data_IF_725331184542
#
_entry.id   IF_725331184542
#
_cell.length_a   1.000
_cell.length_b   1.000
_cell.length_c   1.000
_cell.angle_alpha   90.00
_cell.angle_beta   90.00
_cell.angle_gamma   90.00
#
_symmetry.space_group_name_H-M   'P 1'
#
loop_
_entity.id
_entity.type
_entity.pdbx_description
1 polymer ?
#
# COMPACT_ATOMS: atom_id res chain seq x y z
N UNK A 1 56.35 -22.05 12.06
CA UNK A 1 54.66 -22.11 12.06
C UNK A 1 53.98 -20.74 11.96
N UNK A 2 53.16 -20.64 10.89
CA UNK A 2 52.31 -19.96 11.03
C UNK A 2 51.01 -20.06 10.97
N UNK A 3 50.20 -19.72 11.86
CA UNK A 3 48.49 -19.78 12.35
C UNK A 3 47.68 -19.56 10.66
N UNK A 4 46.94 -20.16 10.28
CA UNK A 4 45.51 -19.87 9.24
C UNK A 4 44.76 -18.83 10.30
N UNK A 5 44.06 -17.69 9.76
CA UNK A 5 43.34 -17.10 10.50
C UNK A 5 41.54 -17.93 10.18
N UNK A 6 41.33 -17.96 11.53
CA UNK A 6 39.87 -18.88 11.51
C UNK A 6 38.78 -18.12 11.21
N UNK A 7 37.69 -18.76 10.16
CA UNK A 7 36.93 -17.71 9.48
C UNK A 7 35.89 -17.81 10.86
N UNK A 8 35.15 -17.06 11.17
CA UNK A 8 34.32 -16.68 12.20
C UNK A 8 33.31 -16.87 11.19
N UNK A 9 32.20 -17.61 11.46
CA UNK A 9 30.60 -17.78 10.90
C UNK A 9 30.21 -16.76 11.66
N UNK A 10 29.69 -16.09 10.46
CA UNK A 10 28.64 -15.30 10.74
C UNK A 10 27.34 -15.44 10.46
N UNK A 11 26.62 -16.10 11.92
CA UNK A 11 25.29 -16.39 11.96
C UNK A 11 24.82 -15.14 11.74
N UNK A 12 24.59 -14.90 10.26
CA UNK A 12 23.15 -14.18 9.77
C UNK A 12 21.79 -14.92 10.33
N UNK A 13 21.27 -14.41 12.23
CA UNK A 13 19.96 -14.62 12.06
C UNK A 13 19.27 -14.00 11.27
N UNK A 14 18.72 -14.87 10.34
CA UNK A 14 17.24 -14.47 9.58
C UNK A 14 16.32 -13.81 10.83
N UNK A 15 16.20 -12.89 10.59
CA UNK A 15 15.11 -11.87 10.54
C UNK A 15 14.08 -12.84 9.81
N UNK A 16 13.19 -13.74 10.01
CA UNK A 16 12.15 -13.74 9.32
C UNK A 16 10.58 -12.73 9.34
N UNK A 17 11.48 -11.62 8.69
CA UNK A 17 10.70 -11.18 7.68
C UNK A 17 10.03 -12.12 7.04
N UNK A 18 8.81 -12.28 7.45
CA UNK A 18 7.62 -12.40 7.10
C UNK A 18 7.28 -11.50 5.59
N UNK A 19 7.09 -11.67 4.70
CA UNK A 19 7.04 -11.20 3.98
C UNK A 19 5.91 -10.39 4.03
N UNK A 20 5.54 -9.76 4.54
CA UNK A 20 3.64 -9.36 5.01
C UNK A 20 3.02 -9.57 3.21
N UNK A 21 2.73 -10.46 3.10
CA UNK A 21 1.48 -10.72 1.58
C UNK A 21 1.21 -9.28 1.17
N UNK A 22 1.27 -8.74 0.42
CA UNK A 22 1.12 -7.64 -0.23
C UNK A 22 -0.57 -7.83 -0.45
N UNK A 23 -1.07 -6.57 -0.15
CA UNK A 23 -2.75 -6.72 -0.50
C UNK A 23 -2.84 -6.66 -2.20
N UNK A 24 -3.44 -7.54 -2.45
CA UNK A 24 -4.09 -7.59 -3.61
C UNK A 24 -5.11 -6.99 -4.58
N UNK A 25 -5.54 -6.11 -5.12
CA UNK A 25 -6.62 -5.27 -5.24
C UNK A 25 -7.25 -6.62 -6.46
N UNK A 26 -8.81 -6.68 -5.92
CA UNK A 26 -9.44 -7.29 -6.60
C UNK A 26 -9.94 -7.01 -8.29
N UNK A 27 -10.62 -5.52 -7.94
CA UNK A 27 -10.86 -4.42 -8.65
C UNK A 27 -10.20 -3.43 -8.84
N UNK A 28 -10.34 -2.52 -9.97
CA UNK A 28 -9.86 -0.90 -10.23
C UNK A 28 -10.90 -0.30 -10.45
N UNK A 29 -11.56 0.49 -9.74
CA UNK A 29 -13.08 1.55 -10.30
C UNK A 29 -12.39 2.94 -10.56
N UNK A 30 -13.07 3.36 -11.63
CA UNK A 30 -12.55 4.73 -11.51
C UNK A 30 -13.79 5.53 -11.73
N UNK A 31 -14.05 6.50 -11.61
CA UNK A 31 -15.14 7.86 -11.10
C UNK A 31 -14.66 8.85 -12.26
N UNK A 32 -15.33 9.44 -13.29
CA UNK A 32 -14.90 10.33 -14.01
C UNK A 32 -15.78 11.41 -13.03
N UNK A 33 -16.92 11.47 -12.56
CA UNK A 33 -17.97 12.08 -11.74
C UNK A 33 -16.82 12.67 -10.08
N UNK A 34 -16.15 11.86 -10.13
CA UNK A 34 -15.48 12.10 -8.62
C UNK A 34 -13.67 12.45 -9.22
N UNK A 35 -13.53 11.96 -10.29
CA UNK A 35 -12.19 12.22 -10.96
C UNK A 35 -11.19 11.66 -10.23
N UNK A 36 -11.39 10.39 -9.44
CA UNK A 36 -10.50 9.19 -8.63
C UNK A 36 -10.24 7.77 -9.69
N UNK A 37 -9.40 7.72 -9.17
CA UNK A 37 -8.99 6.04 -9.65
C UNK A 37 -9.00 5.26 -7.97
N UNK A 38 -9.55 4.70 -8.26
CA UNK A 38 -9.87 3.47 -6.60
C UNK A 38 -9.05 2.37 -6.77
N UNK A 39 -8.14 1.16 -6.22
CA UNK A 39 -8.48 -0.11 -5.70
C UNK A 39 -9.41 -0.31 -4.67
N UNK A 40 -9.73 -1.40 -5.30
CA UNK A 40 -10.91 -2.65 -4.28
C UNK A 40 -9.95 -3.44 -3.65
N UNK A 41 -9.98 -4.00 -2.68
CA UNK A 41 -9.48 -5.20 -2.02
C UNK A 41 -10.33 -5.94 -1.00
N UNK A 42 -10.91 -7.07 -1.12
CA UNK A 42 -11.67 -7.88 -0.04
C UNK A 42 -10.51 -8.35 0.68
N UNK A 43 -10.52 -8.43 1.93
CA UNK A 43 -9.74 -9.01 2.81
C UNK A 43 -10.58 -9.41 4.46
N UNK A 44 -9.40 -10.05 5.19
CA UNK A 44 -10.04 -9.57 6.75
C UNK A 44 -9.91 -8.59 7.29
N UNK A 45 -10.34 -8.07 8.36
CA UNK A 45 -10.29 -7.18 9.09
C UNK A 45 -8.89 -6.52 9.47
N UNK A 46 -7.91 -7.73 9.99
CA UNK A 46 -6.73 -7.76 10.52
C UNK A 46 -5.66 -7.32 9.42
N UNK A 47 -6.34 -8.19 8.17
CA UNK A 47 -5.25 -7.73 7.02
C UNK A 47 -5.15 -6.03 6.56
N UNK A 48 -6.72 -5.68 6.72
CA UNK A 48 -6.97 -4.36 6.13
C UNK A 48 -6.39 -3.28 7.14
N UNK A 49 -6.51 -4.04 8.61
CA UNK A 49 -5.68 -2.88 9.47
C UNK A 49 -3.88 -2.75 9.36
N UNK A 50 -4.33 -4.11 9.15
CA UNK A 50 -2.08 -3.68 8.92
C UNK A 50 -1.77 -2.89 7.96
N UNK A 51 -2.35 -2.91 6.55
CA UNK A 51 -2.02 -2.56 5.18
C UNK A 51 -1.73 -0.93 6.28
N UNK A 52 -2.32 -0.51 6.90
CA UNK A 52 -2.73 1.37 6.93
C UNK A 52 -2.98 2.05 5.93
N UNK A 53 -3.90 1.22 5.33
CA UNK A 53 -4.52 2.18 4.42
C UNK A 53 -5.92 2.96 4.58
N UNK A 54 -6.48 2.49 5.61
CA UNK A 54 -7.18 3.07 6.35
C UNK A 54 -6.89 4.41 7.81
N UNK A 55 -6.79 5.39 7.40
CA UNK A 55 -6.86 5.87 8.72
C UNK A 55 -7.21 5.32 10.23
N UNK A 56 -6.59 5.40 11.25
CA UNK A 56 -6.42 5.18 12.49
C UNK A 56 -8.28 5.56 12.98
N UNK A 57 -8.57 6.63 12.93
CA UNK A 57 -9.59 7.50 13.34
C UNK A 57 -10.90 7.04 12.90
N UNK A 58 -10.78 6.17 11.66
CA UNK A 58 -11.68 4.91 10.75
C UNK A 58 -12.34 3.88 12.18
N UNK A 59 -13.69 4.23 11.79
CA UNK A 59 -14.29 2.92 12.67
C UNK A 59 -14.79 1.91 11.80
N UNK A 60 -14.57 1.14 11.92
CA UNK A 60 -14.75 -0.26 11.07
C UNK A 60 -15.82 -0.64 11.25
N UNK A 61 -17.46 -1.04 10.27
CA UNK A 61 -18.76 -1.47 10.51
C UNK A 61 -18.33 -3.17 11.00
N UNK A 62 -19.10 -3.09 11.99
CA UNK A 62 -19.32 -4.42 12.60
C UNK A 62 -20.06 -5.72 11.82
N UNK A 63 -21.07 -5.15 11.67
CA UNK A 63 -22.24 -6.06 10.97
C UNK A 63 -22.28 -6.03 9.44
N UNK A 64 -22.62 -7.43 8.83
CA UNK A 64 -22.61 -7.06 7.72
C UNK A 64 -23.53 -6.16 7.17
N UNK A 65 -23.08 -5.69 5.14
CA UNK A 65 -24.37 -4.77 4.79
C UNK A 65 -24.08 -3.17 4.98
N UNK A 66 -23.59 -3.12 6.14
CA UNK A 66 -22.79 -2.05 6.89
C UNK A 66 -21.67 -0.84 6.38
N UNK A 67 -21.58 0.12 6.46
CA UNK A 67 -20.21 0.59 6.18
C UNK A 67 -20.40 2.27 6.33
N UNK A 68 -18.99 2.31 6.08
CA UNK A 68 -18.07 4.26 6.30
C UNK A 68 -17.85 4.29 4.89
N UNK A 69 -18.31 6.00 4.78
CA UNK A 69 -17.09 6.08 3.27
C UNK A 69 -16.68 7.58 4.11
N UNK A 70 -15.38 7.79 3.92
CA UNK A 70 -14.48 9.01 4.28
C UNK A 70 -14.57 9.98 3.32
N UNK A 71 -15.02 10.84 2.78
CA UNK A 71 -14.84 11.64 1.56
C UNK A 71 -13.15 12.49 2.23
N UNK A 72 -12.41 12.66 1.17
CA UNK A 72 -11.37 13.17 0.77
C UNK A 72 -11.41 14.42 1.40
N UNK A 73 -10.49 14.41 2.63
CA UNK A 73 -10.62 15.88 3.91
C UNK A 73 -9.05 16.35 3.63
N UNK A 74 -9.09 17.34 4.61
CA UNK A 74 -7.37 18.01 4.38
C UNK A 74 -6.51 17.28 5.01
N UNK A 75 -7.13 16.51 5.85
CA UNK A 75 -6.14 15.58 6.52
C UNK A 75 -5.49 14.07 6.46
N UNK A 76 -6.72 13.94 5.39
CA UNK A 76 -6.47 12.21 4.41
C UNK A 76 -7.36 13.03 3.12
N UNK A 77 -6.43 13.29 1.98
CA UNK A 77 -6.50 13.82 1.43
C UNK A 77 -6.77 13.10 0.30
N UNK A 78 -7.74 11.53 0.70
CA UNK A 78 -8.30 10.36 -0.36
C UNK A 78 -9.03 10.30 -0.17
N UNK A 79 -9.81 9.52 -0.73
CA UNK A 79 -11.30 8.46 -0.95
C UNK A 79 -11.26 7.24 -0.20
N UNK A 80 -11.73 7.18 0.86
CA UNK A 80 -11.64 5.49 1.46
C UNK A 80 -13.44 5.62 1.88
N UNK A 81 -13.89 4.11 1.58
CA UNK A 81 -14.95 3.55 1.74
C UNK A 81 -14.53 1.78 2.24
N UNK A 82 -15.06 1.60 3.83
CA UNK A 82 -14.94 0.16 3.68
C UNK A 82 -16.33 -0.55 4.02
N UNK A 83 -16.61 -1.49 4.10
CA UNK A 83 -18.40 -2.32 3.58
C UNK A 83 -17.85 -3.13 4.37
N UNK A 84 -19.18 -4.20 5.49
CA UNK A 84 -18.83 -5.32 5.52
C UNK A 84 -19.57 -6.30 4.83
N UNK A 85 -18.78 -7.43 4.30
CA UNK A 85 -19.68 -8.09 3.44
C UNK A 85 -20.01 -9.22 4.34
N UNK A 86 -21.33 -10.15 3.63
CA UNK A 86 -21.99 -11.11 4.39
C UNK A 86 -20.94 -12.30 5.03
N UNK A 87 -19.66 -12.76 4.22
CA UNK A 87 -18.38 -13.34 4.29
C UNK A 87 -17.72 -12.94 5.77
N UNK A 88 -18.02 -12.05 6.44
CA UNK A 88 -17.72 -11.11 7.46
C UNK A 88 -16.12 -10.75 7.07
N UNK A 89 -15.95 -10.52 5.70
CA UNK A 89 -14.68 -10.00 5.44
C UNK A 89 -14.92 -8.40 5.23
N UNK A 90 -13.98 -7.88 4.73
CA UNK A 90 -14.04 -6.07 4.89
C UNK A 90 -14.02 -6.19 3.61
N UNK A 91 -15.07 -5.46 2.30
CA UNK A 91 -14.33 -4.25 1.14
C UNK A 91 -14.27 -3.06 1.55
N UNK A 92 -12.54 -2.92 1.48
CA UNK A 92 -12.12 -1.42 1.32
C UNK A 92 -12.23 -0.94 -0.28
N UNK A 93 -12.25 0.09 -0.57
CA UNK A 93 -12.83 0.76 -1.77
C UNK A 93 -11.73 1.89 -1.45
N UNK A 94 -10.25 2.24 -2.19
CA UNK A 94 -9.31 3.46 -1.59
C UNK A 94 -8.70 3.87 -3.09
N UNK A 95 -8.70 5.44 -2.63
CA UNK A 95 -7.63 6.01 -3.85
C UNK A 95 -6.40 5.57 -3.78
N UNK A 96 -6.14 5.42 -5.40
CA UNK A 96 -4.92 4.59 -5.86
C UNK A 96 -3.62 5.70 -5.62
N UNK A 97 -3.76 6.86 -5.29
CA UNK A 97 -2.58 7.42 -4.51
C UNK A 97 -2.29 7.17 -3.25
N UNK A 98 -3.08 6.91 -2.73
CA UNK A 98 -3.16 6.40 -1.27
C UNK A 98 -2.06 5.14 -1.12
N UNK A 99 -2.76 4.17 -1.96
CA UNK A 99 -2.22 3.08 -2.18
C UNK A 99 -0.71 3.06 -2.51
N UNK A 100 -0.45 3.99 -3.51
CA UNK A 100 0.99 4.19 -3.95
C UNK A 100 2.02 5.02 -3.00
N UNK A 101 1.01 5.56 -2.28
CA UNK A 101 2.20 6.25 -1.24
C UNK A 101 2.50 5.33 -0.03
N UNK A 102 2.06 4.49 0.34
CA UNK A 102 2.33 3.57 1.19
C UNK A 102 3.18 1.71 0.47
N UNK A 103 2.93 2.20 -0.71
CA UNK A 103 4.02 0.78 -1.87
C UNK A 103 5.80 1.90 -1.72
N UNK A 104 6.07 1.11 -1.02
CA UNK A 104 7.12 1.42 -0.26
C UNK A 104 8.60 1.26 -1.41
N UNK A 105 8.53 0.09 -2.32
CA UNK A 105 9.03 -0.39 -3.59
C UNK A 105 8.81 0.44 -4.93
N UNK A 106 7.59 1.08 -4.58
CA UNK A 106 7.14 1.60 -5.84
C UNK A 106 7.92 3.43 -5.51
N UNK A 107 8.03 3.61 -4.40
CA UNK A 107 7.81 5.49 -3.84
C UNK A 107 9.53 5.28 -4.11
N UNK A 108 10.22 3.86 -3.81
CA UNK A 108 11.80 4.18 -4.05
C UNK A 108 12.26 3.91 -5.42
N UNK A 109 11.69 3.43 -6.13
CA UNK A 109 11.84 3.09 -7.57
C UNK A 109 11.40 4.51 -8.39
N UNK A 110 10.30 5.08 -7.98
CA UNK A 110 10.05 6.38 -8.65
C UNK A 110 10.94 7.42 -8.40
N UNK A 111 11.36 7.79 -7.11
CA UNK A 111 12.08 8.48 -6.12
C UNK A 111 14.00 8.14 -7.19
N UNK A 112 14.50 6.98 -7.15
CA UNK A 112 15.11 6.66 -7.88
C UNK A 112 15.07 7.05 -9.42
N UNK A 113 14.55 6.88 -9.86
CA UNK A 113 14.03 7.27 -11.65
C UNK A 113 13.85 9.19 -11.55
N UNK A 114 13.62 10.09 -11.01
CA UNK A 114 13.54 11.41 -10.62
C UNK A 114 15.05 11.78 -10.33
N UNK A 115 15.75 10.93 -9.57
CA UNK A 115 17.05 11.22 -9.43
C UNK A 115 18.29 11.30 -10.40
N UNK A 116 17.81 10.47 -11.10
CA UNK A 116 18.64 9.88 -12.08
C UNK A 116 18.69 11.30 -13.32
N UNK A 117 19.39 12.01 -13.29
CA UNK A 117 19.49 13.54 -14.17
C UNK A 117 19.87 12.98 -15.89
N UNK A 118 20.27 11.35 -16.28
CA UNK A 118 20.28 11.21 -17.34
C UNK A 118 19.42 10.50 -17.97
N UNK A 119 17.87 10.74 -17.10
CA UNK A 119 16.44 10.48 -17.66
C UNK A 119 16.14 11.63 -17.87
N UNK A 120 15.44 12.00 -18.60
CA UNK A 120 14.39 12.90 -19.04
C UNK A 120 12.83 12.03 -19.23
N UNK A 121 12.27 12.76 -17.90
CA UNK A 121 10.88 12.14 -17.69
C UNK A 121 9.66 12.51 -18.83
N UNK A 122 9.89 13.84 -19.19
CA UNK A 122 9.49 14.72 -20.58
C UNK A 122 9.71 14.27 -21.67
N UNK A 123 8.49 13.80 -22.09
CA UNK A 123 8.21 13.42 -23.77
C UNK A 123 9.22 14.45 -24.60
N UNK A 124 9.99 14.22 -25.55
CA UNK A 124 10.52 15.14 -26.39
C UNK A 124 12.22 16.02 -25.45
N UNK A 125 12.02 16.04 -24.18
CA UNK A 125 12.81 16.35 -24.25
C UNK A 125 14.33 15.50 -24.31
N UNK A 126 16.29 16.08 -24.08
CA UNK A 126 17.32 15.57 -24.16
C UNK A 126 17.09 15.17 -22.40
N UNK A 127 17.58 13.97 -22.13
CA UNK A 127 18.25 13.97 -20.89
C UNK A 127 19.97 14.50 -20.90
#
# INVERSE_FOLDING_TARGET
MKAKPKRESMEISGSNSQAEQPLVPVECWRSAAMGITAYVFEESETTIRESGLVPEWVIYPVEPGNGVAVPAHHIFPNYVKLLRLESGRLRLMVDARAVLRRDTIFQHFFGRLIADDSLSLVRGESA
#
